data_IF_666156563267
#
_entry.id   IF_666156563267
#
_cell.length_a   1.000
_cell.length_b   1.000
_cell.length_c   1.000
_cell.angle_alpha   90.00
_cell.angle_beta   90.00
_cell.angle_gamma   90.00
#
_symmetry.space_group_name_H-M   'P 1'
#
loop_
_entity.id
_entity.type
_entity.pdbx_description
1 polymer ?
#
# COMPACT_ATOMS: atom_id res chain seq x y z
N UNK A 1 25.95 -4.88 -1.47
CA UNK A 1 24.92 -5.37 -2.34
C UNK A 1 24.61 -6.91 -1.45
N UNK A 2 23.28 -5.86 -1.12
CA UNK A 2 22.30 -7.36 0.12
C UNK A 2 21.24 -6.27 -0.04
N UNK A 3 20.02 -6.35 -0.54
CA UNK A 3 18.62 -5.80 -0.24
C UNK A 3 17.94 -5.81 1.34
N UNK A 4 17.85 -4.73 2.01
CA UNK A 4 17.07 -4.74 3.04
C UNK A 4 16.10 -4.69 3.64
N UNK A 5 14.80 -4.83 2.46
CA UNK A 5 13.54 -4.64 2.39
C UNK A 5 12.76 -6.11 2.32
N UNK A 6 12.37 -6.56 3.05
CA UNK A 6 12.01 -7.56 3.84
C UNK A 6 12.65 -8.45 4.66
N UNK A 7 12.48 -7.81 6.11
CA UNK A 7 13.04 -8.37 7.08
C UNK A 7 11.82 -9.25 7.92
N UNK A 8 11.98 -10.26 7.75
CA UNK A 8 11.51 -11.22 8.87
C UNK A 8 12.37 -11.40 10.21
N UNK A 9 11.64 -10.95 11.08
CA UNK A 9 12.52 -10.52 11.90
C UNK A 9 12.92 -11.31 13.32
N UNK A 10 13.45 -12.42 13.16
CA UNK A 10 13.74 -13.58 13.78
C UNK A 10 14.40 -12.95 15.18
N UNK A 11 13.82 -12.80 16.01
CA UNK A 11 14.04 -12.22 17.63
C UNK A 11 13.41 -13.46 18.46
N UNK A 12 14.50 -14.45 19.09
CA UNK A 12 14.09 -15.07 19.53
C UNK A 12 12.94 -16.11 19.84
N UNK A 13 13.09 -16.86 18.26
CA UNK A 13 12.54 -18.16 18.03
C UNK A 13 11.06 -17.55 17.53
N UNK A 14 10.74 -16.33 17.85
CA UNK A 14 9.29 -16.09 17.28
C UNK A 14 9.69 -14.89 16.05
N UNK A 15 8.38 -15.54 15.37
CA UNK A 15 7.91 -14.95 13.85
C UNK A 15 7.33 -13.65 14.07
N UNK A 16 7.93 -12.44 14.16
CA UNK A 16 6.74 -11.24 13.98
C UNK A 16 6.47 -10.99 12.92
N UNK A 17 5.69 -11.27 12.29
CA UNK A 17 5.14 -10.32 10.68
C UNK A 17 4.44 -9.37 10.91
N UNK A 18 5.10 -8.43 10.38
CA UNK A 18 4.39 -6.78 10.43
C UNK A 18 2.63 -7.04 10.23
N UNK A 19 2.08 -6.07 10.71
CA UNK A 19 0.37 -6.26 11.04
C UNK A 19 -0.25 -5.74 9.33
N UNK A 20 0.71 -5.23 8.85
CA UNK A 20 0.04 -4.70 6.78
C UNK A 20 0.49 -5.93 6.58
N UNK A 21 1.18 -7.11 6.37
CA UNK A 21 1.76 -8.32 5.59
C UNK A 21 0.35 -9.05 5.16
N UNK A 22 -0.65 -9.14 6.56
CA UNK A 22 -2.17 -9.47 6.33
C UNK A 22 -2.90 -8.79 5.35
N UNK A 23 -3.08 -7.91 4.98
CA UNK A 23 -3.66 -6.95 4.23
C UNK A 23 -3.57 -7.65 2.51
N UNK A 24 -4.62 -8.24 2.58
CA UNK A 24 -4.73 -8.93 1.17
C UNK A 24 -5.19 -8.11 0.17
N UNK A 25 -5.13 -8.13 -0.99
CA UNK A 25 -4.67 -7.05 -2.21
C UNK A 25 -5.48 -7.84 -3.63
N UNK A 26 -6.75 -7.97 -4.23
CA UNK A 26 -7.36 -8.08 -5.07
C UNK A 26 -6.86 -6.91 -6.07
N UNK A 27 -6.63 -7.90 -7.54
CA UNK A 27 -6.37 -6.50 -8.40
C UNK A 27 -6.65 -7.20 -9.90
N UNK A 28 -7.53 -6.61 -10.47
CA UNK A 28 -7.47 -6.94 -12.08
C UNK A 28 -5.94 -6.81 -12.88
N UNK A 29 -6.07 -7.97 -14.32
CA UNK A 29 -4.64 -7.90 -14.77
C UNK A 29 -4.32 -6.79 -15.34
N UNK A 30 -5.16 -6.18 -15.81
CA UNK A 30 -4.56 -4.66 -16.34
C UNK A 30 -3.77 -3.72 -14.98
N UNK A 31 -4.78 -3.62 -13.86
CA UNK A 31 -3.66 -3.14 -12.48
C UNK A 31 -2.82 -3.57 -11.96
N UNK A 32 -2.79 -5.00 -12.19
CA UNK A 32 -1.58 -5.47 -12.06
C UNK A 32 0.09 -5.25 -12.88
N UNK A 33 -0.53 -4.95 -14.15
CA UNK A 33 0.63 -4.33 -15.24
C UNK A 33 0.34 -3.80 -15.13
N UNK A 34 -0.22 -2.59 -14.75
CA UNK A 34 0.05 -1.21 -14.07
C UNK A 34 1.28 -0.84 -13.24
N UNK A 35 0.79 -1.90 -11.94
CA UNK A 35 1.77 -1.78 -10.82
C UNK A 35 2.94 -1.90 -11.40
N UNK A 36 3.18 -2.94 -12.12
CA UNK A 36 4.38 -3.57 -12.22
C UNK A 36 4.95 -2.75 -13.26
N UNK A 37 4.67 -1.86 -14.06
CA UNK A 37 5.46 -0.73 -15.06
C UNK A 37 5.72 0.59 -14.05
N UNK A 38 5.09 0.70 -12.94
CA UNK A 38 5.69 1.91 -12.49
C UNK A 38 5.93 1.35 -11.27
N UNK A 39 6.44 0.67 -11.21
CA UNK A 39 7.65 -0.28 -10.20
C UNK A 39 6.69 0.20 -8.71
N UNK A 40 5.14 -0.42 -8.72
CA UNK A 40 4.87 -0.34 -7.15
C UNK A 40 4.45 -1.92 -6.69
N UNK A 41 4.78 -1.87 -5.75
CA UNK A 41 4.87 -3.33 -5.20
C UNK A 41 3.61 -3.55 -3.98
N UNK A 42 3.26 -4.82 -4.46
CA UNK A 42 2.28 -5.07 -3.17
C UNK A 42 2.32 -4.66 -1.77
N UNK A 43 3.70 -4.96 -1.36
CA UNK A 43 4.21 -4.50 0.15
C UNK A 43 4.30 -2.94 0.38
N UNK A 44 4.41 -1.90 -1.12
CA UNK A 44 4.31 -0.66 -0.79
C UNK A 44 2.26 -0.24 -0.76
N UNK A 45 1.74 -1.58 -1.15
CA UNK A 45 0.12 -0.77 -0.94
C UNK A 45 -0.27 -1.33 -0.03
N UNK A 46 -0.09 -2.50 0.49
CA UNK A 46 -0.36 -2.86 1.71
C UNK A 46 -0.42 -1.90 3.09
N UNK A 47 1.08 -1.31 3.19
CA UNK A 47 1.69 -0.43 3.95
C UNK A 47 0.66 0.54 4.07
N UNK A 48 0.12 1.20 2.62
CA UNK A 48 -0.50 2.15 2.61
C UNK A 48 -2.19 1.66 2.96
N UNK A 49 -2.20 0.95 2.86
CA UNK A 49 -3.85 0.17 2.73
C UNK A 49 -4.00 0.41 4.60
N UNK A 50 -3.28 -0.10 4.95
CA UNK A 50 -2.89 -1.06 6.55
C UNK A 50 -3.04 0.35 6.99
N UNK A 51 -2.39 1.43 6.57
CA UNK A 51 -2.20 2.55 7.71
C UNK A 51 -3.37 3.78 7.68
N UNK A 52 -4.04 2.97 6.39
CA UNK A 52 -4.91 4.64 6.16
C UNK A 52 -6.57 3.94 7.13
N UNK A 53 -6.17 2.37 6.78
CA UNK A 53 -7.49 1.71 7.83
C UNK A 53 -7.46 1.84 9.20
N UNK A 54 -6.37 1.60 9.52
CA UNK A 54 -5.78 1.75 11.23
C UNK A 54 -5.99 3.26 11.29
N UNK A 55 -5.73 4.53 10.60
CA UNK A 55 -5.54 6.15 11.00
C UNK A 55 -7.07 6.47 10.76
N UNK A 56 -7.55 5.71 9.81
CA UNK A 56 -8.77 6.60 8.92
C UNK A 56 -8.27 7.67 8.40
N UNK A 57 -7.14 7.44 7.77
CA UNK A 57 -6.52 9.18 6.97
C UNK A 57 -6.84 8.62 5.38
N UNK A 58 -7.79 8.84 5.19
CA UNK A 58 -7.97 8.70 3.53
C UNK A 58 -8.91 9.38 2.75
N UNK A 59 -9.11 9.78 1.55
CA UNK A 59 -10.21 10.32 1.26
C UNK A 59 -11.27 9.49 0.38
N UNK A 60 -12.53 9.81 0.39
CA UNK A 60 -13.67 9.37 -0.05
C UNK A 60 -13.80 9.46 -1.10
N UNK A 61 -14.62 9.09 -2.14
CA UNK A 61 -14.67 9.60 -3.56
C UNK A 61 -16.07 8.76 -4.03
N UNK A 62 -17.51 9.90 -3.40
CA UNK A 62 -18.72 9.69 -3.40
C UNK A 62 -19.04 8.84 -5.01
N UNK A 63 -18.21 9.16 -6.30
CA UNK A 63 -18.81 9.18 -6.99
C UNK A 63 -18.49 7.98 -7.89
N UNK A 64 -17.34 7.62 -7.48
CA UNK A 64 -16.59 6.27 -7.95
C UNK A 64 -16.73 4.91 -6.67
N UNK A 65 -16.87 5.03 -5.38
CA UNK A 65 -16.96 4.29 -4.41
C UNK A 65 -15.81 4.09 -3.52
N UNK A 66 -14.56 5.17 -3.75
CA UNK A 66 -13.24 4.55 -4.22
C UNK A 66 -12.52 5.48 -2.84
N UNK A 67 -11.87 4.55 -2.19
CA UNK A 67 -11.14 5.57 -1.31
C UNK A 67 -9.72 6.00 -2.11
N UNK A 68 -9.46 7.00 -1.74
CA UNK A 68 -7.37 7.78 -2.03
C UNK A 68 -6.83 7.54 -0.98
N UNK A 69 -5.95 6.96 -0.79
CA UNK A 69 -5.06 6.37 0.25
C UNK A 69 -3.31 7.10 0.19
N UNK A 70 -2.93 7.47 1.12
CA UNK A 70 -1.15 7.90 0.98
C UNK A 70 -0.51 7.28 1.98
N UNK A 71 1.27 6.88 2.04
CA UNK A 71 1.91 6.64 2.68
C UNK A 71 3.28 7.00 2.14
N UNK A 72 3.97 8.20 2.95
CA UNK A 72 5.60 7.86 2.70
C UNK A 72 6.23 6.72 2.89
N UNK A 73 7.37 6.23 2.10
CA UNK A 73 7.91 5.12 2.04
C UNK A 73 9.30 5.46 1.84
N UNK A 74 10.16 5.40 2.68
CA UNK A 74 11.38 6.60 2.36
C UNK A 74 11.29 7.82 1.64
N UNK A 75 11.90 7.68 0.41
CA UNK A 75 11.86 8.95 -0.15
C UNK A 75 10.89 9.61 -0.83
N UNK A 76 10.33 8.62 -0.90
CA UNK A 76 8.55 8.90 -2.03
C UNK A 76 7.17 8.47 -1.38
N UNK A 77 6.51 9.13 -1.77
CA UNK A 77 4.80 9.13 -1.19
C UNK A 77 3.86 8.31 -2.03
N UNK A 78 3.53 7.22 -1.70
CA UNK A 78 2.72 6.46 -2.69
C UNK A 78 1.43 6.42 -2.40
N UNK A 79 0.64 6.29 -3.71
CA UNK A 79 -0.76 6.84 -3.29
C UNK A 79 -1.55 5.27 -4.07
N UNK A 80 -2.83 4.93 -2.64
CA UNK A 80 -3.41 3.60 -3.57
C UNK A 80 -5.11 4.14 -3.85
N UNK A 81 -5.50 3.54 -5.04
CA UNK A 81 -7.24 4.02 -4.96
C UNK A 81 -7.65 2.38 -4.58
N UNK A 82 -8.51 2.42 -3.90
CA UNK A 82 -9.05 0.71 -3.48
C UNK A 82 -10.17 1.11 -2.73
N UNK A 83 -11.02 -0.04 -3.19
CA UNK A 83 -12.54 -0.60 -2.46
C UNK A 83 -12.36 -1.26 -1.33
N UNK A 84 -13.32 -0.89 -0.41
CA UNK A 84 -12.80 -2.59 0.75
C UNK A 84 -13.75 -3.44 0.26
N UNK A 85 -13.37 -4.56 0.84
CA UNK A 85 -14.43 -5.92 0.15
C UNK A 85 -14.20 -6.65 1.55
N UNK A 86 -14.89 -7.99 1.26
CA UNK A 86 -15.30 -8.78 2.66
C UNK A 86 -13.80 -9.44 2.75
N UNK A 87 -12.89 -9.93 1.94
CA UNK A 87 -12.21 -10.64 2.54
C UNK A 87 -10.63 -9.43 2.21
N UNK A 88 -10.70 -8.31 2.00
CA UNK A 88 -9.85 -7.37 1.85
C UNK A 88 -9.76 -5.96 0.70
N UNK A 89 -8.87 -5.47 0.01
CA UNK A 89 -9.05 -4.54 -0.85
C UNK A 89 -8.94 -4.50 -2.18
N UNK A 90 -9.69 -4.48 -3.38
CA UNK A 90 -9.72 -4.41 -4.00
C UNK A 90 -8.92 -3.07 -4.98
N UNK A 91 -7.58 -3.07 -5.15
CA UNK A 91 -6.79 -1.86 -6.23
C UNK A 91 -7.05 -1.52 -7.03
N UNK A 92 -7.79 -0.67 -7.31
CA UNK A 92 -7.99 0.26 -8.95
C UNK A 92 -6.85 0.59 -10.00
N UNK A 93 -6.37 1.34 -8.45
CA UNK A 93 -4.99 2.18 -9.34
C UNK A 93 -4.07 2.85 -8.10
N UNK A 94 -2.82 3.08 -8.41
CA UNK A 94 -1.58 3.34 -7.49
C UNK A 94 -0.90 4.40 -8.51
N UNK A 95 -0.26 5.34 -7.71
CA UNK A 95 0.94 6.06 -8.46
C UNK A 95 2.00 6.66 -7.35
N UNK A 96 2.91 6.54 -7.61
CA UNK A 96 3.99 7.23 -7.10
C UNK A 96 4.75 8.35 -7.03
N UNK A 97 5.22 9.51 -6.28
CA UNK A 97 5.51 10.16 -6.27
C UNK A 97 7.12 10.74 -5.21
N UNK A 98 8.35 10.45 -6.54
CA UNK A 98 9.47 10.38 -6.02
C UNK A 98 10.03 11.72 -5.56
N UNK A 99 9.34 13.08 -5.13
CA UNK A 99 9.54 14.26 -4.30
C UNK A 99 9.14 14.39 -3.39
N UNK A 100 9.57 14.85 -1.96
CA UNK A 100 8.88 15.26 -0.76
C UNK A 100 7.76 16.08 -0.99
N UNK A 101 6.76 15.37 -0.49
CA UNK A 101 5.55 16.55 0.09
C UNK A 101 5.72 17.55 1.15
N UNK A 102 6.14 18.11 0.98
CA UNK A 102 6.02 19.43 2.54
C UNK A 102 4.71 19.50 2.36
N UNK A 103 3.92 18.87 3.89
CA UNK A 103 2.86 19.04 4.70
C UNK A 103 2.73 20.19 5.17
N UNK A 104 1.92 21.47 5.24
CA UNK A 104 2.05 22.59 6.38
C UNK A 104 0.85 22.33 7.20
#
# INVERSE_FOLDING_TARGET
MLNLFSIVKILRGKVYMASWEQVVLMKKPEVSKLLEKRHILDDDLKQVVHLAEESGKKLFSPGSGEYLAKMRIGKATFYARYVPKDEGYEINSAYVHKVEILEK
#
